data_IF_929816452584
#
_entry.id   IF_929816452584
#
_cell.length_a   1.000
_cell.length_b   1.000
_cell.length_c   1.000
_cell.angle_alpha   90.00
_cell.angle_beta   90.00
_cell.angle_gamma   90.00
#
_symmetry.space_group_name_H-M   'P 1'
#
loop_
_entity.id
_entity.type
_entity.pdbx_description
1 polymer ?
#
# COMPACT_ATOMS: atom_id res chain seq x y z
N UNK A 1 13.05 10.87 -40.39
CA UNK A 1 14.53 10.42 -40.02
C UNK A 1 13.94 9.20 -39.15
N UNK A 2 14.21 7.74 -39.35
CA UNK A 2 14.11 6.84 -38.70
C UNK A 2 14.74 7.01 -37.87
N UNK A 3 14.05 6.52 -36.45
CA UNK A 3 14.50 6.55 -34.87
C UNK A 3 15.42 4.90 -34.98
N UNK A 4 16.34 5.12 -34.40
CA UNK A 4 17.75 4.03 -34.20
C UNK A 4 16.72 2.98 -33.64
N UNK A 5 17.17 1.55 -33.86
CA UNK A 5 16.43 0.45 -33.01
C UNK A 5 16.74 0.80 -31.06
N UNK A 6 16.40 0.54 -30.51
CA UNK A 6 16.01 0.94 -29.10
C UNK A 6 17.46 -0.25 -29.05
N UNK A 7 18.42 0.24 -28.06
CA UNK A 7 19.52 -0.88 -27.42
C UNK A 7 18.82 -1.86 -26.48
N UNK A 8 19.41 -3.45 -26.98
CA UNK A 8 18.78 -4.19 -26.10
C UNK A 8 19.04 -3.84 -24.24
N UNK A 9 19.60 -2.97 -24.36
CA UNK A 9 19.61 -2.56 -22.45
C UNK A 9 18.67 -2.17 -22.05
N UNK A 10 18.01 -1.37 -22.88
CA UNK A 10 16.43 -0.54 -22.66
C UNK A 10 17.39 0.82 -22.22
N UNK A 11 18.84 1.00 -22.19
CA UNK A 11 19.61 2.73 -21.88
C UNK A 11 20.25 2.99 -23.21
N UNK A 12 20.21 3.98 -23.17
CA UNK A 12 21.40 4.93 -24.90
C UNK A 12 22.61 4.45 -24.41
N UNK A 13 23.69 4.67 -25.37
CA UNK A 13 25.25 4.54 -24.90
C UNK A 13 25.08 5.35 -23.88
N UNK A 14 24.78 7.00 -23.78
CA UNK A 14 25.13 7.91 -23.04
C UNK A 14 24.15 7.31 -21.56
N UNK A 15 23.43 6.34 -21.62
CA UNK A 15 22.92 5.58 -20.49
C UNK A 15 21.61 6.61 -19.83
N UNK A 16 21.13 6.98 -21.11
CA UNK A 16 19.87 7.34 -20.86
C UNK A 16 18.77 6.27 -21.12
N UNK A 17 17.65 6.05 -20.70
CA UNK A 17 16.64 4.94 -20.52
C UNK A 17 15.57 5.48 -21.42
N UNK A 18 15.63 4.32 -22.54
CA UNK A 18 14.61 4.62 -23.78
C UNK A 18 12.97 4.95 -23.07
N UNK A 19 12.40 5.40 -23.92
CA UNK A 19 11.00 5.25 -23.62
C UNK A 19 10.63 4.44 -23.53
N UNK A 20 10.14 3.29 -24.25
CA UNK A 20 10.82 2.02 -24.07
C UNK A 20 10.31 1.00 -23.12
N UNK A 21 11.62 1.22 -22.48
CA UNK A 21 12.07 0.70 -21.40
C UNK A 21 11.71 1.70 -20.02
N UNK A 22 10.85 2.89 -19.91
CA UNK A 22 10.59 3.74 -18.89
C UNK A 22 8.93 3.05 -19.11
N UNK A 23 8.15 2.88 -19.82
CA UNK A 23 6.59 2.63 -20.08
C UNK A 23 6.94 1.10 -19.47
N UNK A 24 7.18 0.15 -19.71
CA UNK A 24 7.62 -1.75 -19.74
C UNK A 24 7.98 -1.13 -17.85
N UNK A 25 8.74 -0.51 -17.06
CA UNK A 25 9.26 -0.69 -15.98
C UNK A 25 8.05 0.19 -14.99
N UNK A 26 6.65 1.29 -15.70
CA UNK A 26 5.46 1.88 -15.13
C UNK A 26 4.65 1.03 -15.32
N UNK A 27 4.26 0.09 -16.25
CA UNK A 27 3.52 -0.95 -16.50
C UNK A 27 3.56 -2.13 -15.32
N UNK A 28 4.85 -2.53 -15.12
CA UNK A 28 5.41 -3.32 -14.60
C UNK A 28 4.67 -3.09 -13.09
N UNK A 29 5.89 -2.02 -12.35
CA UNK A 29 5.22 -1.87 -11.30
C UNK A 29 4.02 -1.34 -11.11
N UNK A 30 3.52 -0.72 -11.91
CA UNK A 30 1.32 -0.76 -11.75
C UNK A 30 0.97 -2.24 -11.06
N UNK A 31 1.25 -2.80 -12.08
CA UNK A 31 0.59 -4.33 -12.53
C UNK A 31 1.19 -5.06 -10.67
N UNK A 32 2.46 -4.94 -10.21
CA UNK A 32 2.54 -4.79 -8.95
C UNK A 32 1.79 -4.83 -7.88
N UNK A 33 1.98 -3.53 -7.85
CA UNK A 33 0.70 -2.63 -7.03
C UNK A 33 -0.49 -2.76 -7.15
N UNK A 34 -1.01 -3.15 -7.76
CA UNK A 34 -2.77 -3.28 -7.81
C UNK A 34 -3.04 -4.65 -6.99
N UNK A 35 -2.40 -5.72 -6.45
CA UNK A 35 -2.57 -6.18 -5.29
C UNK A 35 -1.49 -6.33 -4.20
N UNK A 36 -0.86 -5.37 -3.97
CA UNK A 36 0.33 -5.22 -3.11
C UNK A 36 0.08 -5.05 -1.70
N UNK A 37 -1.64 -4.11 -1.85
CA UNK A 37 -2.00 -3.94 -0.11
C UNK A 37 -2.44 -5.07 0.19
N UNK A 38 -3.49 -5.23 -0.43
CA UNK A 38 -4.01 -7.09 0.09
C UNK A 38 -2.78 -7.85 0.55
N UNK A 39 -1.41 -8.16 -0.19
CA UNK A 39 -0.59 -8.94 0.07
C UNK A 39 -0.15 -8.25 1.65
N UNK A 40 0.46 -7.25 1.83
CA UNK A 40 0.90 -6.61 3.05
C UNK A 40 -0.45 -6.82 4.21
N UNK A 41 -1.87 -6.91 3.71
CA UNK A 41 -2.62 -6.91 5.11
C UNK A 41 -2.70 -8.51 5.69
N UNK A 42 -2.78 -9.40 3.99
CA UNK A 42 -2.31 -10.79 4.70
C UNK A 42 -0.81 -11.22 5.39
N UNK A 43 0.10 -10.31 5.33
CA UNK A 43 1.08 -11.23 6.05
C UNK A 43 0.47 -11.49 7.29
N UNK A 44 2.13 -11.80 8.16
CA UNK A 44 2.37 -12.08 9.37
C UNK A 44 1.64 -10.32 10.03
N UNK A 45 2.60 -9.60 9.57
CA UNK A 45 2.74 -8.13 10.29
C UNK A 45 1.10 -7.18 10.01
N UNK A 46 0.67 -7.45 8.53
CA UNK A 46 -0.90 -6.92 8.38
C UNK A 46 -1.91 -7.46 9.62
N UNK A 47 -1.50 -9.08 9.54
CA UNK A 47 -2.99 -9.49 10.65
C UNK A 47 -2.71 -8.90 11.82
N UNK A 48 -0.85 -8.79 12.43
CA UNK A 48 -0.92 -8.30 14.29
C UNK A 48 -1.14 -6.86 14.16
N UNK A 49 -1.28 -6.24 12.92
CA UNK A 49 -1.55 -5.00 12.91
C UNK A 49 -3.21 -4.54 13.17
N UNK A 50 -4.13 -5.49 12.31
CA UNK A 50 -5.44 -6.04 12.29
C UNK A 50 -6.05 -6.28 13.48
N UNK A 51 -5.28 -7.02 14.27
CA UNK A 51 -5.86 -7.49 15.41
C UNK A 51 -5.94 -6.27 16.71
N UNK A 52 -4.54 -6.00 16.40
CA UNK A 52 -3.88 -3.89 17.52
C UNK A 52 -5.19 -3.67 17.22
N UNK A 53 -5.56 -3.52 16.05
CA UNK A 53 -6.60 -2.29 15.56
C UNK A 53 -8.25 -2.20 16.69
N UNK A 54 -8.70 -3.79 16.02
CA UNK A 54 -10.04 -4.04 16.88
C UNK A 54 -9.90 -3.99 17.80
N UNK A 55 -8.63 -4.32 18.73
CA UNK A 55 -8.70 -4.50 19.91
C UNK A 55 -8.68 -2.87 20.53
N UNK A 56 -7.91 -2.30 20.00
CA UNK A 56 -8.13 -0.59 20.26
C UNK A 56 -9.83 0.21 20.45
N UNK A 57 -10.13 -0.43 18.46
CA UNK A 57 -11.74 -0.15 19.03
C UNK A 57 -12.82 -1.02 19.96
N UNK A 58 -12.26 -2.04 19.84
CA UNK A 58 -12.84 -2.54 21.58
C UNK A 58 -12.74 -1.73 22.53
N UNK A 59 -11.80 -1.96 23.14
CA UNK A 59 -11.36 -0.51 24.15
C UNK A 59 -11.89 0.44 24.13
N UNK A 60 -11.89 1.04 22.96
CA UNK A 60 -12.50 2.58 22.70
C UNK A 60 -13.98 2.86 22.80
N UNK A 61 -14.36 1.71 22.24
CA UNK A 61 -16.28 1.73 22.52
C UNK A 61 -16.36 1.10 23.96
N UNK A 62 -15.86 0.70 24.60
CA UNK A 62 -16.39 0.35 26.13
C UNK A 62 -15.86 1.41 27.09
N UNK A 63 -14.79 2.09 26.83
CA UNK A 63 -14.54 3.81 27.56
C UNK A 63 -15.73 4.45 26.96
N UNK A 64 -16.12 4.90 25.58
CA UNK A 64 -17.64 5.65 25.58
C UNK A 64 -18.48 5.51 25.78
N UNK A 65 -18.89 3.80 26.63
CA UNK A 65 -20.10 3.38 27.14
C UNK A 65 -19.60 3.60 28.42
N UNK A 66 -18.64 3.77 29.11
CA UNK A 66 -18.63 4.04 30.50
C UNK A 66 -18.77 5.81 30.57
N UNK A 67 -18.46 6.55 30.00
CA UNK A 67 -18.37 7.85 29.71
C UNK A 67 -20.19 8.36 29.11
N UNK A 68 -20.58 7.82 28.66
CA UNK A 68 -22.17 7.91 28.35
C UNK A 68 -22.56 7.64 29.81
N UNK A 69 -22.58 6.33 30.64
CA UNK A 69 -23.25 5.92 31.15
C UNK A 69 -23.17 6.93 32.58
N UNK A 70 -21.69 7.52 33.16
CA UNK A 70 -21.01 8.79 33.89
C UNK A 70 -22.04 9.91 33.85
N UNK A 71 -22.26 10.33 32.30
CA UNK A 71 -23.00 11.62 31.76
C UNK A 71 -24.71 11.53 32.32
N UNK A 72 -25.06 10.40 31.92
CA UNK A 72 -26.51 9.94 32.69
C UNK A 72 -26.84 9.51 33.81
N UNK A 73 -25.60 9.44 34.54
CA UNK A 73 -25.78 9.29 35.97
C UNK A 73 -26.29 7.99 36.82
N UNK A 74 -25.85 6.90 35.58
CA UNK A 74 -26.69 5.61 35.72
C UNK A 74 -24.84 5.02 36.30
N UNK A 75 -24.20 5.34 37.32
CA UNK A 75 -22.96 4.60 37.56
C UNK A 75 -22.93 4.38 38.88
#
# INVERSE_FOLDING_TARGET
MSEPDPPPSGYTDEGVPTFEHVRETIERRSAAAAGYEELVAQSPQGRDRAEREAEHESAARDKLEEIRRSVRGEG
#
